data_IF_413726488438
#
_entry.id   IF_413726488438
#
_cell.length_a   1.000
_cell.length_b   1.000
_cell.length_c   1.000
_cell.angle_alpha   90.00
_cell.angle_beta   90.00
_cell.angle_gamma   90.00
#
_symmetry.space_group_name_H-M   'P 1'
#
loop_
_entity.id
_entity.type
_entity.pdbx_description
1 polymer ?
#
# COMPACT_ATOMS: atom_id res chain seq x y z
N UNK A 1 -3.81 -20.13 -12.50
CA UNK A 1 -4.31 -21.60 -11.63
C UNK A 1 -6.09 -21.02 -11.36
N UNK A 2 -6.24 -20.05 -11.10
CA UNK A 2 -8.20 -20.34 -11.05
C UNK A 2 -8.52 -20.35 -12.59
N UNK A 3 -8.66 -19.05 -13.60
CA UNK A 3 -8.29 -18.63 -14.60
C UNK A 3 -7.98 -19.60 -15.63
N UNK A 4 -6.91 -20.42 -15.22
CA UNK A 4 -6.71 -21.58 -16.30
C UNK A 4 -6.93 -22.89 -16.19
N UNK A 5 -7.98 -23.40 -14.90
CA UNK A 5 -8.43 -23.88 -14.69
C UNK A 5 -10.21 -24.34 -14.95
N UNK A 6 -10.39 -22.98 -15.16
CA UNK A 6 -11.89 -22.04 -15.86
C UNK A 6 -11.83 -22.56 -17.76
N UNK A 7 -10.67 -22.05 -18.17
CA UNK A 7 -10.75 -21.97 -19.32
C UNK A 7 -10.24 -23.62 -20.03
N UNK A 8 -9.43 -24.47 -19.20
CA UNK A 8 -9.33 -25.60 -19.95
C UNK A 8 -9.57 -26.65 -19.68
N UNK A 9 -10.84 -27.02 -18.24
CA UNK A 9 -11.13 -27.71 -17.74
C UNK A 9 -13.25 -27.17 -17.28
N UNK A 10 -13.15 -26.24 -17.67
CA UNK A 10 -14.72 -25.62 -17.33
C UNK A 10 -14.95 -25.35 -15.72
N UNK A 11 -16.14 -25.06 -15.59
CA UNK A 11 -16.34 -24.33 -14.18
C UNK A 11 -16.24 -25.32 -13.13
N UNK A 12 -16.40 -26.27 -12.88
CA UNK A 12 -16.07 -27.33 -11.83
C UNK A 12 -14.95 -27.71 -11.55
N UNK A 13 -13.55 -27.39 -12.28
CA UNK A 13 -12.64 -27.45 -11.98
C UNK A 13 -11.81 -25.81 -11.04
N UNK A 14 -12.33 -25.27 -10.92
CA UNK A 14 -12.72 -23.74 -10.08
C UNK A 14 -12.32 -24.43 -8.63
N UNK A 15 -11.71 -24.20 -7.50
CA UNK A 15 -11.79 -24.40 -5.75
C UNK A 15 -12.35 -23.59 -5.77
N UNK A 16 -13.03 -24.23 -4.50
CA UNK A 16 -13.81 -23.22 -3.32
C UNK A 16 -13.50 -22.40 -2.89
N UNK A 17 -11.99 -22.31 -3.00
CA UNK A 17 -11.39 -21.21 -1.90
C UNK A 17 -10.82 -20.20 -2.91
N UNK A 18 -11.42 -20.38 -4.40
CA UNK A 18 -11.26 -19.02 -5.68
C UNK A 18 -11.32 -18.00 -4.87
N UNK A 19 -12.79 -17.41 -4.70
CA UNK A 19 -13.18 -15.94 -4.48
C UNK A 19 -12.02 -15.49 -2.88
N UNK A 20 -12.03 -16.36 -2.10
CA UNK A 20 -11.84 -16.11 -0.66
C UNK A 20 -9.81 -15.96 -0.95
N UNK A 21 -9.50 -16.22 -2.18
CA UNK A 21 -8.13 -16.49 -2.70
C UNK A 21 -7.87 -15.10 -3.05
N UNK A 22 -8.24 -14.44 -3.88
CA UNK A 22 -8.35 -13.25 -4.49
C UNK A 22 -9.11 -11.98 -4.20
N UNK A 23 -9.89 -12.13 -3.64
CA UNK A 23 -10.85 -10.68 -2.66
C UNK A 23 -9.13 -10.00 -2.26
N UNK A 24 -8.83 -8.38 -2.37
CA UNK A 24 -7.97 -7.93 -1.95
C UNK A 24 -7.80 -7.72 -0.39
N UNK A 25 -9.32 -8.26 0.23
CA UNK A 25 -9.73 -7.71 1.98
C UNK A 25 -8.94 -9.20 2.82
N UNK A 26 -8.49 -9.99 1.98
CA UNK A 26 -8.84 -11.11 2.38
C UNK A 26 -7.20 -11.22 3.15
N UNK A 27 -5.97 -10.29 3.18
CA UNK A 27 -5.50 -10.12 3.78
C UNK A 27 -5.40 -9.58 5.22
N UNK A 28 -5.85 -8.89 5.58
CA UNK A 28 -6.60 -7.98 6.70
C UNK A 28 -7.46 -9.20 7.24
N UNK A 29 -8.46 -9.73 6.35
CA UNK A 29 -9.08 -10.91 7.18
C UNK A 29 -8.37 -12.21 7.48
N UNK A 30 -7.26 -12.59 7.23
CA UNK A 30 -6.40 -13.46 7.55
C UNK A 30 -6.02 -13.34 8.62
N UNK A 31 -5.24 -11.94 8.74
CA UNK A 31 -4.38 -11.51 9.85
C UNK A 31 -5.15 -11.06 10.97
N UNK A 32 -6.33 -11.02 10.87
CA UNK A 32 -7.40 -10.98 11.76
C UNK A 32 -7.88 -12.55 12.49
N UNK A 33 -8.50 -13.28 11.81
CA UNK A 33 -8.66 -14.70 12.22
C UNK A 33 -7.41 -15.00 13.10
N UNK A 34 -5.97 -15.06 12.86
CA UNK A 34 -4.62 -15.44 13.27
C UNK A 34 -4.67 -15.05 14.89
N UNK A 35 -4.94 -13.55 14.60
CA UNK A 35 -4.61 -12.66 15.92
C UNK A 35 -6.06 -12.72 16.39
N UNK A 36 -6.94 -13.16 16.44
CA UNK A 36 -8.13 -13.23 16.95
C UNK A 36 -8.57 -11.60 17.25
N UNK A 37 -8.60 -10.89 16.15
CA UNK A 37 -8.36 -9.30 16.16
C UNK A 37 -10.32 -9.12 15.80
N UNK A 38 -11.16 -8.40 16.43
CA UNK A 38 -12.46 -8.19 16.06
C UNK A 38 -12.80 -7.04 16.03
N UNK A 39 -11.86 -5.31 16.38
CA UNK A 39 -12.18 -4.26 15.63
C UNK A 39 -12.53 -4.08 14.30
N UNK A 40 -12.45 -2.72 13.87
CA UNK A 40 -12.59 -2.85 12.66
C UNK A 40 -11.46 -3.35 11.16
N UNK A 41 -12.24 -3.95 9.98
CA UNK A 41 -11.21 -4.61 9.38
C UNK A 41 -11.76 -4.00 7.67
N UNK A 42 -10.83 -3.73 7.36
CA UNK A 42 -11.07 -3.97 5.66
C UNK A 42 -9.63 -3.63 5.14
N UNK A 43 -9.79 -3.31 3.43
CA UNK A 43 -8.33 -2.91 2.84
C UNK A 43 -8.50 -1.58 1.85
N UNK A 44 -8.29 -0.75 2.07
CA UNK A 44 -8.19 0.50 1.25
C UNK A 44 -7.81 -0.25 -0.26
N UNK A 45 -8.19 0.52 -1.31
CA UNK A 45 -7.35 -0.13 -2.58
C UNK A 45 -6.87 0.97 -3.62
N UNK A 46 -5.91 1.32 -3.33
CA UNK A 46 -5.37 2.29 -4.63
C UNK A 46 -4.18 2.37 -4.84
N UNK A 47 -3.79 1.10 -5.36
CA UNK A 47 -2.71 1.16 -6.32
C UNK A 47 -1.78 1.27 -5.46
N UNK A 48 -0.70 1.79 -5.84
CA UNK A 48 0.57 1.90 -5.30
C UNK A 48 0.78 2.70 -3.84
N UNK A 49 -0.76 3.25 -3.37
CA UNK A 49 -1.17 4.33 -2.25
C UNK A 49 -1.34 3.21 -1.09
N UNK A 50 -2.41 2.22 -1.71
CA UNK A 50 -2.78 1.08 -0.59
C UNK A 50 -2.36 1.07 0.40
N UNK A 51 -0.92 0.95 0.43
CA UNK A 51 -0.57 1.16 2.22
C UNK A 51 -0.57 2.26 2.91
N UNK A 52 0.12 2.99 2.53
CA UNK A 52 -0.08 4.81 2.77
C UNK A 52 -0.67 4.96 3.48
N UNK A 53 -2.24 4.39 2.38
CA UNK A 53 -3.86 5.01 3.00
C UNK A 53 -4.14 3.82 4.17
N UNK A 54 -3.67 2.63 4.39
CA UNK A 54 -4.12 1.58 5.18
C UNK A 54 -3.58 2.08 6.66
N UNK A 55 -1.73 2.68 6.68
CA UNK A 55 -1.60 3.56 8.11
C UNK A 55 -2.21 4.26 8.25
N UNK A 56 -2.54 5.56 7.18
CA UNK A 56 -2.69 6.86 7.16
C UNK A 56 -4.74 6.45 7.95
N UNK A 57 -5.51 5.72 7.64
CA UNK A 57 -6.65 5.25 8.29
C UNK A 57 -6.48 4.87 9.25
N UNK A 58 -5.86 3.61 9.30
CA UNK A 58 -5.51 3.31 10.69
C UNK A 58 -5.00 4.28 11.83
N UNK A 59 -4.57 4.81 11.60
CA UNK A 59 -3.78 6.48 12.72
C UNK A 59 -5.63 6.61 12.81
N UNK A 60 -6.67 7.34 11.72
CA UNK A 60 -7.84 7.59 11.83
C UNK A 60 -8.45 7.13 12.94
N UNK A 61 -8.45 5.63 12.96
CA UNK A 61 -9.02 4.82 13.87
C UNK A 61 -8.73 4.77 15.19
N UNK A 62 -7.73 5.03 15.40
CA UNK A 62 -7.57 5.36 16.80
C UNK A 62 -7.29 6.62 17.65
N UNK A 63 -7.04 7.47 16.48
CA UNK A 63 -7.51 8.89 16.98
C UNK A 63 -9.17 9.44 16.97
N UNK A 64 -9.96 8.58 16.26
CA UNK A 64 -11.73 8.68 16.46
C UNK A 64 -11.76 7.90 18.01
N UNK A 65 -10.74 7.06 18.78
CA UNK A 65 -11.21 5.88 19.50
C UNK A 65 -12.24 5.07 19.19
N UNK A 66 -12.02 4.55 17.98
CA UNK A 66 -12.87 3.09 17.48
C UNK A 66 -11.71 1.90 17.78
N UNK A 67 -10.77 1.82 18.00
CA UNK A 67 -9.58 1.13 18.16
C UNK A 67 -8.61 1.73 19.17
N UNK A 68 -7.87 0.44 19.68
CA UNK A 68 -6.36 0.88 20.64
C UNK A 68 -5.42 0.27 19.93
N UNK A 69 -5.87 -0.49 19.12
CA UNK A 69 -4.35 -1.01 18.41
C UNK A 69 -5.05 -1.41 17.10
N UNK A 70 -4.15 -0.45 15.89
CA UNK A 70 -4.36 -1.21 14.50
C UNK A 70 -2.68 -1.72 13.65
N UNK A 71 -3.21 -3.16 12.76
CA UNK A 71 -2.59 -3.63 12.22
C UNK A 71 -2.49 -3.10 10.96
N UNK A 72 -1.81 -2.29 10.59
CA UNK A 72 -1.96 -1.49 9.05
C UNK A 72 -0.66 -1.66 8.33
N UNK A 73 -0.83 -1.90 7.04
CA UNK A 73 -0.10 -1.86 6.01
C UNK A 73 -0.03 -2.49 4.67
N UNK A 74 0.56 -3.65 4.23
CA UNK A 74 0.10 -3.85 2.54
C UNK A 74 1.07 -4.92 2.05
N UNK A 75 0.69 -6.03 1.33
CA UNK A 75 1.14 -7.18 0.81
C UNK A 75 0.63 -7.31 -0.62
N UNK A 76 1.92 -7.54 -1.88
CA UNK A 76 1.44 -7.61 -2.43
C UNK A 76 2.38 -8.48 -3.13
N UNK A 77 1.98 -9.77 -4.66
CA UNK A 77 2.57 -10.67 -5.03
C UNK A 77 2.29 -10.75 -6.36
N UNK A 78 2.64 -9.55 -7.34
CA UNK A 78 2.16 -9.34 -8.65
C UNK A 78 2.72 -9.67 -9.43
N UNK A 79 3.81 -10.67 -9.15
CA UNK A 79 4.94 -11.31 -10.08
C UNK A 79 4.61 -12.53 -10.97
N UNK A 80 3.32 -11.77 -12.02
CA UNK A 80 2.46 -12.85 -12.76
C UNK A 80 2.89 -12.89 -13.97
N UNK A 81 2.96 -14.36 -15.02
CA UNK A 81 2.67 -13.89 -15.88
C UNK A 81 2.03 -12.75 -16.70
N UNK A 82 0.92 -12.39 -16.39
CA UNK A 82 0.03 -11.54 -16.94
C UNK A 82 -0.04 -9.97 -16.10
N UNK A 83 0.43 -10.20 -14.80
CA UNK A 83 1.18 -8.64 -14.72
C UNK A 83 2.25 -7.99 -15.49
N UNK A 84 2.99 -9.08 -15.45
CA UNK A 84 4.33 -8.50 -16.30
C UNK A 84 4.15 -8.16 -17.75
N UNK A 85 2.97 -9.05 -18.12
CA UNK A 85 2.50 -8.52 -20.06
C UNK A 85 2.21 -7.08 -19.57
N UNK A 86 1.06 -7.29 -18.82
CA UNK A 86 0.47 -6.11 -18.91
C UNK A 86 0.95 -4.84 -18.82
N UNK A 87 1.97 -5.03 -17.24
CA UNK A 87 2.68 -3.46 -17.27
C UNK A 87 3.81 -3.12 -18.53
N UNK A 88 4.48 -4.42 -18.91
CA UNK A 88 5.52 -3.74 -20.07
C UNK A 88 4.48 -3.39 -21.02
N UNK A 89 3.30 -3.88 -21.75
CA UNK A 89 2.06 -3.15 -22.38
C UNK A 89 1.88 -2.14 -22.20
N UNK A 90 1.97 -1.92 -21.16
CA UNK A 90 1.56 -0.14 -20.93
C UNK A 90 3.45 0.61 -21.36
N UNK A 91 4.08 -0.20 -21.45
CA UNK A 91 5.65 0.40 -21.21
C UNK A 91 6.22 1.18 -19.99
N UNK A 92 5.70 0.54 -18.60
CA UNK A 92 5.96 0.89 -17.27
C UNK A 92 7.22 0.24 -17.05
N UNK A 93 7.72 -1.14 -17.34
CA UNK A 93 8.35 -1.51 -16.89
C UNK A 93 9.50 -1.11 -17.74
N UNK A 94 10.81 -1.25 -16.45
CA UNK A 94 12.52 -1.28 -17.66
C UNK A 94 12.54 -2.25 -18.51
N UNK A 95 13.39 -2.11 -19.21
CA UNK A 95 13.82 -3.41 -20.38
C UNK A 95 15.13 -3.67 -20.15
N UNK A 96 15.94 -3.00 -19.25
CA UNK A 96 17.03 -3.58 -18.70
C UNK A 96 17.63 -4.72 -18.70
N UNK A 97 17.23 -6.01 -19.41
CA UNK A 97 17.29 -7.16 -18.59
C UNK A 97 19.26 -8.12 -19.26
N UNK A 98 20.15 -6.91 -19.25
CA UNK A 98 21.19 -6.91 -19.43
C UNK A 98 21.98 -6.96 -18.18
N UNK A 99 21.44 -5.97 -17.48
CA UNK A 99 22.13 -5.03 -16.17
C UNK A 99 21.03 -5.09 -15.01
N UNK A 100 20.54 -6.17 -14.37
CA UNK A 100 18.91 -6.13 -13.86
C UNK A 100 19.27 -5.14 -12.26
N UNK A 101 20.59 -5.34 -11.70
CA UNK A 101 21.09 -4.84 -10.55
C UNK A 101 20.85 -3.09 -10.71
N UNK A 102 21.08 -2.93 -11.99
CA UNK A 102 20.67 -1.37 -11.81
C UNK A 102 19.58 -0.52 -12.36
N UNK A 103 18.92 -1.80 -13.04
CA UNK A 103 17.27 -1.50 -13.55
C UNK A 103 16.98 0.02 -12.79
N UNK A 104 16.29 -0.35 -11.46
CA UNK A 104 15.81 0.17 -10.47
C UNK A 104 16.94 1.53 -9.83
N UNK A 105 16.06 2.65 -11.17
CA UNK A 105 17.21 3.73 -10.72
C UNK A 105 16.60 5.48 -11.13
N UNK A 106 15.91 5.74 -9.55
CA UNK A 106 14.84 6.93 -9.68
C UNK A 106 15.63 8.13 -10.05
N UNK A 107 14.99 9.43 -10.27
CA UNK A 107 15.81 10.21 -10.99
C UNK A 107 16.98 10.30 -11.94
N UNK A 108 17.26 9.04 -11.77
CA UNK A 108 18.54 8.98 -13.25
C UNK A 108 18.02 9.46 -14.26
N UNK A 109 19.00 10.22 -15.63
CA UNK A 109 18.54 10.72 -16.75
C UNK A 109 18.06 8.96 -17.60
N UNK A 110 18.83 7.98 -17.41
CA UNK A 110 18.70 6.84 -17.75
C UNK A 110 18.03 5.83 -17.54
N UNK A 111 16.86 6.73 -17.00
CA UNK A 111 15.90 5.39 -16.05
C UNK A 111 14.77 5.49 -17.24
N UNK A 112 14.35 3.58 -17.40
CA UNK A 112 13.28 3.87 -18.43
C UNK A 112 11.80 3.02 -17.75
N UNK A 113 11.76 2.98 -16.42
CA UNK A 113 10.71 2.37 -15.96
C UNK A 113 10.74 1.59 -14.60
N UNK A 114 9.75 1.56 -13.95
CA UNK A 114 9.92 0.81 -12.61
C UNK A 114 10.23 -0.85 -12.66
N UNK A 115 11.08 -1.40 -11.96
CA UNK A 115 11.26 -2.82 -11.41
C UNK A 115 9.77 -3.57 -10.82
N UNK A 116 9.02 -4.27 -11.10
CA UNK A 116 7.90 -5.03 -10.39
C UNK A 116 9.02 -5.92 -9.40
N UNK A 117 8.15 -5.58 -8.07
CA UNK A 117 8.70 -6.26 -6.97
C UNK A 117 7.49 -6.48 -6.41
N UNK A 118 7.46 -7.62 -5.22
CA UNK A 118 6.45 -8.51 -4.35
C UNK A 118 6.83 -8.45 -3.05
N UNK A 119 6.31 -8.54 -2.07
CA UNK A 119 6.86 -8.35 -0.57
C UNK A 119 5.58 -7.88 0.34
N UNK A 120 5.80 -7.69 1.68
CA UNK A 120 4.64 -7.41 2.55
C UNK A 120 5.34 -6.62 3.95
N UNK A 121 4.15 -5.42 4.31
CA UNK A 121 4.74 -4.59 5.38
C UNK A 121 3.76 -4.70 6.69
N UNK A 122 4.13 -4.53 8.03
CA UNK A 122 2.53 -3.95 8.17
C UNK A 122 3.50 -3.37 9.48
N UNK A 123 2.45 -2.56 10.07
CA UNK A 123 3.24 -1.46 11.17
C UNK A 123 1.67 -1.96 12.38
N UNK A 124 2.27 -1.81 13.57
CA UNK A 124 1.44 -1.41 14.64
C UNK A 124 1.57 -0.30 15.21
N UNK A 125 0.37 0.41 15.07
CA UNK A 125 0.22 0.92 15.47
C UNK A 125 -1.08 1.00 16.71
N UNK A 126 -0.60 2.45 17.58
CA UNK A 126 -1.49 2.07 18.67
C UNK A 126 -1.72 3.71 19.98
N UNK A 127 -2.81 3.80 20.83
CA UNK A 127 -2.48 4.75 21.51
C UNK A 127 -1.37 4.90 22.14
N UNK A 128 -1.42 6.06 22.60
CA UNK A 128 -0.12 6.40 23.16
C UNK A 128 -0.04 6.04 24.35
N UNK A 129 -1.78 6.57 24.97
CA UNK A 129 -1.74 6.09 26.36
C UNK A 129 -1.55 4.60 27.09
N UNK A 130 -2.74 4.21 25.67
CA UNK A 130 -2.26 2.59 25.93
C UNK A 130 -1.05 1.74 26.02
N UNK A 131 0.21 1.88 24.96
CA UNK A 131 1.12 1.79 24.53
C UNK A 131 2.37 1.87 26.00
N UNK A 132 2.07 3.17 26.28
CA UNK A 132 2.76 3.72 27.50
C UNK A 132 2.58 2.67 28.78
N UNK A 133 1.11 2.19 29.06
CA UNK A 133 0.92 1.72 30.26
C UNK A 133 1.37 0.33 30.48
N UNK A 134 1.23 -0.56 29.05
CA UNK A 134 1.29 -1.96 28.80
C UNK A 134 3.32 -1.85 28.63
N UNK A 135 4.11 -0.47 28.81
CA UNK A 135 5.39 -0.51 28.70
C UNK A 135 6.08 -0.79 27.20
N UNK A 136 5.15 -0.33 26.37
CA UNK A 136 5.39 -0.51 24.69
C UNK A 136 6.63 0.24 24.50
N UNK A 137 7.61 -0.64 23.33
CA UNK A 137 8.60 0.32 22.85
C UNK A 137 8.16 0.69 21.77
N UNK A 138 8.37 2.22 21.78
CA UNK A 138 7.92 3.53 20.82
C UNK A 138 8.84 3.68 19.55
N UNK A 139 8.78 3.37 18.44
CA UNK A 139 9.74 3.66 17.64
C UNK A 139 9.70 5.45 17.15
N UNK A 140 8.43 5.78 16.82
CA UNK A 140 7.89 6.96 16.22
C UNK A 140 6.24 6.70 16.89
N UNK A 141 6.22 8.86 16.22
CA UNK A 141 4.51 8.77 16.23
C UNK A 141 4.19 8.73 14.97
N UNK A 142 2.86 8.62 14.69
CA UNK A 142 2.23 8.59 13.53
C UNK A 142 1.77 10.38 13.33
N UNK A 143 2.56 11.20 13.11
CA UNK A 143 2.08 13.06 13.17
C UNK A 143 0.46 13.20 12.04
N UNK A 144 0.71 12.67 11.06
CA UNK A 144 -0.28 13.09 10.06
C UNK A 144 -0.31 12.67 8.82
N UNK A 145 -1.39 12.77 7.86
CA UNK A 145 -1.83 12.02 6.89
C UNK A 145 -2.67 12.79 5.61
N UNK A 146 -2.40 12.87 5.18
CA UNK A 146 -2.90 13.89 3.81
C UNK A 146 -2.94 13.08 2.25
N UNK A 147 -4.27 12.85 1.53
CA UNK A 147 -4.31 11.66 0.81
C UNK A 147 -5.00 12.90 -0.52
N UNK A 148 -5.09 12.52 -1.05
CA UNK A 148 -5.33 14.06 -2.60
C UNK A 148 -5.39 13.32 -3.69
N UNK A 149 -6.55 13.87 -4.64
CA UNK A 149 -6.54 12.92 -6.32
C UNK A 149 -6.06 14.30 -7.16
N UNK A 150 -5.32 13.79 -8.14
CA UNK A 150 -4.85 14.94 -9.02
C UNK A 150 -5.83 15.41 -10.38
N UNK A 151 -6.89 14.23 -10.77
CA UNK A 151 -7.99 14.50 -11.50
C UNK A 151 -7.76 14.86 -12.77
N UNK A 152 -6.30 14.34 -13.14
CA UNK A 152 -5.94 14.34 -14.76
C UNK A 152 -5.76 13.17 -15.61
N UNK A 153 -4.77 12.50 -15.36
CA UNK A 153 -5.07 11.20 -16.31
C UNK A 153 -4.98 9.66 -15.07
N UNK A 154 -5.80 8.81 -15.86
CA UNK A 154 -5.71 7.65 -15.19
C UNK A 154 -4.37 6.99 -14.82
N UNK A 155 -3.37 7.22 -15.29
CA UNK A 155 -1.97 6.60 -14.96
C UNK A 155 -0.89 7.55 -14.93
N UNK A 156 -1.19 8.76 -15.66
CA UNK A 156 -0.35 10.01 -15.13
C UNK A 156 0.03 10.97 -14.40
N UNK A 157 0.85 11.40 -13.72
CA UNK A 157 0.71 12.52 -12.50
C UNK A 157 0.27 13.94 -13.18
N UNK A 158 -0.35 14.02 -12.53
CA UNK A 158 -0.76 15.97 -12.28
C UNK A 158 0.97 16.52 -13.41
N UNK A 159 0.48 17.24 -14.39
CA UNK A 159 1.57 18.30 -14.62
C UNK A 159 1.92 19.20 -13.54
N UNK A 160 3.10 19.47 -13.37
CA UNK A 160 3.90 20.70 -12.07
C UNK A 160 3.42 19.85 -10.41
N UNK A 161 3.14 18.38 -10.58
CA UNK A 161 3.07 17.93 -9.06
C UNK A 161 2.35 18.47 -7.98
N UNK A 162 1.20 18.96 -8.65
CA UNK A 162 -0.02 19.87 -7.39
C UNK A 162 -0.34 18.65 -6.41
N UNK A 163 -0.83 17.67 -6.86
CA UNK A 163 -1.90 16.79 -6.24
C UNK A 163 -0.95 16.35 -5.38
N UNK A 164 0.26 15.84 -5.44
CA UNK A 164 1.22 15.20 -4.31
C UNK A 164 1.85 16.59 -3.63
N UNK A 165 2.13 18.20 -3.92
CA UNK A 165 2.34 19.23 -2.92
C UNK A 165 1.06 19.06 -2.16
N UNK A 166 -0.38 18.97 -2.36
CA UNK A 166 -1.62 19.14 -1.55
C UNK A 166 -1.69 18.10 -0.86
N UNK A 167 -0.75 16.73 -0.83
CA UNK A 167 -1.41 15.46 -0.37
C UNK A 167 0.13 16.27 0.96
N UNK A 168 0.98 16.43 0.94
CA UNK A 168 2.53 16.70 1.37
C UNK A 168 1.69 17.59 2.65
N UNK A 169 1.05 18.85 1.94
CA UNK A 169 0.46 20.21 2.41
C UNK A 169 -0.41 19.81 4.26
N UNK A 170 -1.24 18.67 3.47
CA UNK A 170 -2.13 18.26 4.19
C UNK A 170 -1.83 17.17 5.74
N UNK A 171 -0.64 16.67 5.24
CA UNK A 171 -0.33 15.65 6.44
C UNK A 171 0.91 16.83 7.25
N UNK A 172 1.67 17.83 6.71
CA UNK A 172 2.10 18.69 7.42
C UNK A 172 1.41 19.90 8.63
N UNK A 173 -0.01 20.22 7.57
CA UNK A 173 -1.08 21.09 8.47
C UNK A 173 -1.81 20.31 9.21
N UNK A 174 -1.85 18.78 9.46
CA UNK A 174 -2.32 17.93 10.46
C UNK A 174 -1.61 17.39 11.52
N UNK A 175 0.07 17.42 11.41
CA UNK A 175 1.10 17.32 12.17
C UNK A 175 1.34 18.69 12.70
N UNK A 176 0.99 19.63 12.75
CA UNK A 176 1.30 21.14 12.95
C UNK A 176 2.44 21.27 12.75
N UNK A 177 2.98 20.88 11.62
CA UNK A 177 4.65 21.00 11.23
C UNK A 177 4.77 22.34 10.39
N UNK A 178 6.04 22.81 10.52
CA UNK A 178 6.64 23.37 9.11
C UNK A 178 7.17 22.80 7.88
N UNK A 179 7.25 23.13 7.21
CA UNK A 179 8.06 21.88 5.80
C UNK A 179 9.65 22.37 6.23
N UNK A 180 9.79 23.09 6.83
CA UNK A 180 11.70 23.31 7.52
C UNK A 180 12.22 22.32 8.44
N UNK A 181 10.90 21.76 9.10
CA UNK A 181 10.98 20.51 10.04
C UNK A 181 11.34 19.24 9.59
N UNK A 182 11.20 19.26 8.23
CA UNK A 182 10.92 17.57 7.76
C UNK A 182 12.48 17.69 7.51
N UNK A 183 13.43 16.44 7.81
CA UNK A 183 14.54 16.12 7.75
C UNK A 183 15.17 14.85 6.82
N UNK A 184 13.73 14.81 6.40
CA UNK A 184 14.03 13.15 5.00
C UNK A 184 12.39 13.20 4.46
N UNK A 185 12.88 12.77 3.43
CA UNK A 185 11.23 12.46 2.62
C UNK A 185 11.69 10.96 1.76
#
# INVERSE_FOLDING_TARGET
KGMESLIGGGPRRVGPFTIPGMLANMASGNVAITLGATGPNYSPVSACAASGHAIGEGMRLIQRGDAKIVYAGGAEAPITRLSVAGYNAMGALSRRNDDPATSSRPFDAGRDGFVLAEGSATLVLEDLDHALERGATIYGEAMGYGATDDANHIVQPAPGGEGAARAMGLALSEANLDPGQIGYI
#
